data_IF_880858103772
#
_entry.id   IF_880858103772
#
_cell.length_a   1.000
_cell.length_b   1.000
_cell.length_c   1.000
_cell.angle_alpha   90.00
_cell.angle_beta   90.00
_cell.angle_gamma   90.00
#
_symmetry.space_group_name_H-M   'P 1'
#
loop_
_entity.id
_entity.type
_entity.pdbx_description
1 polymer ?
#
# COMPACT_ATOMS: atom_id res chain seq x y z
N UNK A 1 21.21 -0.22 -5.61
CA UNK A 1 20.65 -0.30 -4.09
C UNK A 1 19.14 -0.59 -4.14
N UNK A 2 18.16 -1.28 -3.18
CA UNK A 2 16.90 -0.85 -3.36
C UNK A 2 16.45 0.16 -2.00
N UNK A 3 15.87 1.13 -2.40
CA UNK A 3 15.47 2.22 -1.55
C UNK A 3 14.28 1.78 -0.96
N UNK A 4 14.44 1.28 0.50
CA UNK A 4 13.11 0.66 1.51
C UNK A 4 12.74 1.79 2.23
N UNK A 5 11.36 2.22 2.21
CA UNK A 5 11.00 3.02 3.05
C UNK A 5 9.61 2.41 4.31
N UNK A 6 9.69 2.29 5.15
CA UNK A 6 9.08 2.15 6.32
C UNK A 6 8.24 2.85 6.81
N UNK A 7 6.31 2.54 6.74
CA UNK A 7 6.15 3.35 6.84
C UNK A 7 5.16 2.89 8.37
N UNK A 8 4.82 4.03 9.22
CA UNK A 8 3.92 3.82 10.22
C UNK A 8 2.08 3.25 10.14
N UNK A 9 1.70 2.39 10.12
CA UNK A 9 0.51 1.84 10.12
C UNK A 9 -0.29 1.64 11.50
N UNK A 10 -1.26 2.12 11.38
CA UNK A 10 -2.12 1.14 12.73
C UNK A 10 -2.43 -0.31 12.48
N UNK A 11 -2.91 -1.30 12.68
CA UNK A 11 -3.13 -2.75 12.43
C UNK A 11 -4.26 -2.56 12.25
N UNK A 12 -5.36 -2.01 11.95
CA UNK A 12 -6.60 -1.93 11.60
C UNK A 12 -5.93 -1.41 9.80
N UNK A 13 -5.50 -0.46 9.71
CA UNK A 13 -5.07 -0.19 8.01
C UNK A 13 -4.71 -0.76 7.44
N UNK A 14 -3.59 -1.77 8.23
CA UNK A 14 -2.75 -2.72 7.32
C UNK A 14 -3.48 -3.96 7.26
N UNK A 15 -4.70 -4.13 7.99
CA UNK A 15 -5.79 -5.30 7.66
C UNK A 15 -6.19 -5.33 6.54
N UNK A 16 -6.74 -3.33 6.46
CA UNK A 16 -8.03 -3.33 4.73
C UNK A 16 -7.03 -3.62 3.90
N UNK A 17 -5.76 -2.77 4.14
CA UNK A 17 -4.90 -2.92 3.25
C UNK A 17 -4.80 -4.55 2.75
N UNK A 18 -4.34 -4.95 3.41
CA UNK A 18 -4.15 -6.97 3.26
C UNK A 18 -5.54 -7.26 2.23
N UNK A 19 -6.59 -7.37 2.78
CA UNK A 19 -7.71 -7.53 2.48
C UNK A 19 -7.90 -7.06 0.75
N UNK A 20 -7.61 -5.20 0.65
CA UNK A 20 -8.07 -5.18 -0.55
C UNK A 20 -6.92 -5.40 -1.46
N UNK A 21 -5.73 -5.73 -1.13
CA UNK A 21 -4.61 -6.15 -1.88
C UNK A 21 -4.80 -7.50 -2.46
N UNK A 22 -5.65 -8.37 -1.85
CA UNK A 22 -5.68 -9.93 -1.87
C UNK A 22 -6.89 -9.48 -2.62
N UNK A 23 -7.78 -8.86 -2.72
CA UNK A 23 -9.14 -8.93 -3.62
C UNK A 23 -8.87 -8.34 -4.87
N UNK A 24 -7.84 -7.72 -5.30
CA UNK A 24 -7.30 -7.46 -6.45
C UNK A 24 -6.10 -8.10 -6.61
N UNK A 25 -5.98 -9.27 -6.39
CA UNK A 25 -4.85 -10.36 -6.98
C UNK A 25 -3.16 -9.25 -6.55
N UNK A 26 -3.00 -8.17 -6.22
CA UNK A 26 -1.96 -7.35 -6.06
C UNK A 26 -0.96 -7.77 -4.45
N UNK A 27 -0.14 -7.42 -5.00
CA UNK A 27 0.68 -7.17 -3.34
C UNK A 27 0.39 -6.35 -2.43
N UNK A 28 0.69 -5.72 -1.27
CA UNK A 28 0.50 -4.84 -0.14
C UNK A 28 1.29 -3.68 -0.82
N UNK A 29 2.14 -3.61 -1.41
CA UNK A 29 3.18 -2.90 -1.62
C UNK A 29 2.93 -1.97 -2.92
N UNK A 30 2.32 -2.78 -4.24
CA UNK A 30 2.12 -2.18 -5.45
C UNK A 30 0.52 -1.78 -5.02
N UNK A 31 -0.28 -2.05 -4.06
CA UNK A 31 -1.16 -1.24 -3.36
C UNK A 31 -0.57 0.22 -3.24
N UNK A 32 -0.31 -0.07 -1.97
CA UNK A 32 0.79 1.28 -1.89
C UNK A 32 0.82 2.05 -2.23
N UNK A 33 1.92 1.79 -3.42
CA UNK A 33 2.40 2.93 -4.56
C UNK A 33 1.40 3.30 -4.98
N UNK A 34 0.25 2.20 -5.63
CA UNK A 34 -0.70 2.74 -6.59
C UNK A 34 -1.89 3.99 -5.57
N UNK A 35 -2.03 3.58 -4.72
CA UNK A 35 -2.31 5.11 -3.86
C UNK A 35 -1.44 6.26 -3.68
N UNK A 36 -0.61 6.40 -3.35
CA UNK A 36 0.55 7.36 -2.95
C UNK A 36 0.70 8.02 -4.58
N UNK A 37 0.88 7.30 -5.65
CA UNK A 37 1.30 7.88 -6.93
C UNK A 37 -0.44 8.64 -7.52
N UNK A 38 -1.21 7.99 -7.17
CA UNK A 38 -3.15 8.82 -7.48
C UNK A 38 -2.61 9.77 -6.30
N UNK A 39 -2.01 10.04 -5.34
CA UNK A 39 -1.97 11.19 -4.38
C UNK A 39 -1.44 12.41 -4.71
N UNK A 40 -0.33 12.10 -6.11
CA UNK A 40 0.20 13.10 -6.45
C UNK A 40 -0.17 13.62 -7.41
N UNK A 41 -0.86 12.84 -8.84
CA UNK A 41 -1.38 13.51 -9.11
C UNK A 41 -2.97 14.29 -9.60
N UNK A 42 -3.53 14.29 -7.91
CA UNK A 42 -3.97 15.54 -7.72
C UNK A 42 -3.76 16.48 -7.21
#
# INVERSE_FOLDING_TARGET
MKETYLLRLTEELKEKLREVAENKGVSINALIVEILWQSIKK
#
